data_IF_538580430013
#
_entry.id   IF_538580430013
#
_cell.length_a   1.000
_cell.length_b   1.000
_cell.length_c   1.000
_cell.angle_alpha   90.00
_cell.angle_beta   90.00
_cell.angle_gamma   90.00
#
_symmetry.space_group_name_H-M   'P 1'
#
loop_
_entity.id
_entity.type
_entity.pdbx_description
1 polymer ?
#
# COMPACT_ATOMS: atom_id res chain seq x y z
N UNK A 1 0.20 -9.11 -16.50
CA UNK A 1 1.82 -8.63 -16.34
C UNK A 1 2.26 -8.99 -15.21
N UNK A 2 2.98 -9.80 -15.21
CA UNK A 2 3.86 -10.26 -13.85
C UNK A 2 5.23 -9.93 -14.05
N UNK A 3 5.21 -9.15 -12.60
CA UNK A 3 6.44 -8.68 -12.72
C UNK A 3 7.51 -9.90 -11.74
N UNK A 4 8.26 -10.87 -12.89
CA UNK A 4 8.74 -11.81 -12.22
C UNK A 4 10.21 -10.74 -11.89
N UNK A 5 10.25 -9.95 -11.12
CA UNK A 5 11.43 -9.48 -10.47
C UNK A 5 12.59 -10.97 -10.00
N UNK A 6 13.93 -10.70 -11.58
CA UNK A 6 14.53 -11.62 -11.56
C UNK A 6 15.52 -11.72 -10.17
N UNK A 7 15.08 -12.18 -8.87
CA UNK A 7 15.94 -12.12 -7.77
C UNK A 7 17.11 -13.66 -7.87
N UNK A 8 17.17 -14.15 -8.83
CA UNK A 8 18.29 -15.17 -9.27
C UNK A 8 19.47 -14.87 -9.43
N UNK A 9 19.71 -13.79 -9.28
CA UNK A 9 21.48 -13.31 -9.74
C UNK A 9 21.98 -12.98 -8.76
N UNK A 10 21.92 -13.00 -7.45
CA UNK A 10 22.50 -12.45 -6.10
C UNK A 10 22.55 -13.25 -5.35
N UNK A 11 22.60 -14.67 -5.07
CA UNK A 11 22.56 -15.48 -4.73
C UNK A 11 21.80 -15.19 -3.08
N UNK A 12 20.19 -14.50 -3.08
CA UNK A 12 19.49 -14.43 -2.29
C UNK A 12 18.75 -15.66 -1.76
N UNK A 13 19.28 -17.19 -1.59
CA UNK A 13 19.10 -17.82 -0.79
C UNK A 13 17.98 -17.77 -0.07
N UNK A 14 17.72 -17.23 0.76
CA UNK A 14 17.06 -16.49 1.76
C UNK A 14 15.31 -16.31 1.85
N UNK A 15 14.51 -17.26 1.47
CA UNK A 15 13.08 -16.49 1.97
C UNK A 15 12.51 -15.63 2.87
N UNK A 16 13.06 -15.88 3.76
CA UNK A 16 12.71 -14.76 4.84
C UNK A 16 12.76 -13.49 4.04
N UNK A 17 13.72 -12.90 3.84
CA UNK A 17 14.39 -11.61 3.22
C UNK A 17 12.95 -11.07 1.88
N UNK A 18 12.60 -12.09 1.20
CA UNK A 18 11.16 -12.06 0.54
C UNK A 18 10.43 -11.91 1.26
N UNK A 19 9.94 -12.72 2.60
CA UNK A 19 8.97 -13.05 3.23
C UNK A 19 8.41 -11.21 4.12
N UNK A 20 10.16 -10.84 4.68
CA UNK A 20 9.98 -9.66 4.85
C UNK A 20 9.66 -8.08 4.11
N UNK A 21 10.00 -8.48 2.94
CA UNK A 21 9.56 -7.32 1.93
C UNK A 21 8.31 -7.52 1.87
N UNK A 22 7.47 -8.13 1.40
CA UNK A 22 6.42 -8.44 1.37
C UNK A 22 5.31 -8.35 2.39
N UNK A 23 6.13 -8.87 3.72
CA UNK A 23 5.34 -8.19 5.09
C UNK A 23 5.45 -7.07 5.57
N UNK A 24 6.69 -5.94 5.20
CA UNK A 24 7.10 -4.66 5.12
C UNK A 24 6.13 -3.83 4.25
N UNK A 25 6.06 -4.47 3.18
CA UNK A 25 5.04 -3.60 1.98
C UNK A 25 3.71 -3.99 2.37
N UNK A 26 2.69 -4.97 2.76
CA UNK A 26 1.79 -5.05 3.31
C UNK A 26 1.17 -4.03 4.44
N UNK A 27 2.32 -4.50 5.51
CA UNK A 27 1.66 -3.59 6.28
C UNK A 27 1.89 -1.90 6.17
N UNK A 28 3.07 -1.62 5.02
CA UNK A 28 2.90 0.10 4.72
C UNK A 28 2.09 -0.01 4.02
N UNK A 29 1.17 -0.92 3.25
CA UNK A 29 0.28 -0.62 2.35
C UNK A 29 -1.12 -0.46 3.12
N UNK A 30 -1.34 -1.30 4.51
CA UNK A 30 -2.34 -1.04 5.41
C UNK A 30 -2.70 -0.09 6.22
N UNK A 31 -1.42 0.97 6.75
CA UNK A 31 -1.07 2.19 7.17
C UNK A 31 -1.15 3.51 6.39
N UNK A 32 -0.93 2.87 4.69
CA UNK A 32 -0.80 4.34 3.96
C UNK A 32 -2.63 4.64 3.54
N UNK A 33 -3.07 3.16 3.47
CA UNK A 33 -4.40 3.42 3.26
C UNK A 33 -5.68 3.58 4.41
N UNK A 34 -5.20 2.97 5.66
CA UNK A 34 -5.81 3.67 6.56
C UNK A 34 -5.17 5.56 6.75
N UNK A 35 -4.48 6.29 6.65
CA UNK A 35 -3.61 7.32 6.62
C UNK A 35 -4.85 8.41 5.95
N UNK A 36 -4.87 7.81 4.12
CA UNK A 36 -5.25 8.19 3.08
C UNK A 36 -6.99 8.66 3.36
N UNK A 37 -7.75 7.53 4.06
CA UNK A 37 -9.03 8.13 5.21
C UNK A 37 -9.03 9.36 5.46
N UNK A 38 -7.65 10.13 6.27
CA UNK A 38 -8.14 10.62 6.97
C UNK A 38 -7.44 12.44 6.18
N UNK A 39 -6.46 12.25 5.52
CA UNK A 39 -6.25 13.15 4.80
C UNK A 39 -5.44 12.94 3.28
N UNK A 40 -4.88 13.82 2.52
CA UNK A 40 -4.13 13.65 1.29
C UNK A 40 -3.02 12.57 1.35
N UNK A 41 -3.48 11.33 0.07
CA UNK A 41 -2.38 10.03 0.20
C UNK A 41 -1.21 10.96 -0.52
N UNK A 42 -1.33 11.97 -1.65
CA UNK A 42 -0.16 12.24 -1.93
C UNK A 42 1.20 12.81 -1.30
N UNK A 43 0.60 13.74 0.06
CA UNK A 43 1.65 13.63 0.85
C UNK A 43 2.37 13.44 1.76
N UNK A 44 1.89 12.00 1.74
CA UNK A 44 2.38 10.89 2.59
C UNK A 44 3.33 10.25 2.02
N UNK A 45 3.29 10.18 0.46
CA UNK A 45 4.42 10.03 -0.46
C UNK A 45 5.88 11.00 -0.44
N UNK A 46 5.61 11.99 0.01
CA UNK A 46 6.09 13.23 0.11
C UNK A 46 6.90 13.03 1.79
N UNK A 47 8.16 13.59 1.95
CA UNK A 47 9.05 13.13 3.07
C UNK A 47 8.33 15.01 4.08
N UNK A 48 7.28 15.14 3.64
CA UNK A 48 6.25 15.89 4.26
C UNK A 48 6.65 15.86 5.76
N UNK A 49 6.56 16.55 6.39
CA UNK A 49 6.43 16.82 8.30
C UNK A 49 5.25 16.24 8.66
N UNK A 50 4.71 15.84 9.95
CA UNK A 50 3.26 15.26 10.10
C UNK A 50 2.42 16.34 10.33
N UNK A 51 2.67 17.49 10.55
CA UNK A 51 2.29 19.16 10.80
C UNK A 51 1.43 18.92 9.43
N UNK A 52 2.61 19.41 8.74
CA UNK A 52 1.74 19.94 7.46
C UNK A 52 0.70 19.31 6.75
N UNK A 53 1.11 17.48 6.71
CA UNK A 53 0.24 16.25 6.58
C UNK A 53 -1.16 16.45 7.37
N UNK A 54 -1.28 16.74 8.31
CA UNK A 54 -1.99 16.92 9.27
C UNK A 54 -2.85 18.36 9.41
N UNK A 55 -2.82 19.47 8.76
CA UNK A 55 -3.05 20.41 8.31
C UNK A 55 -4.32 19.80 7.03
N UNK A 56 -3.97 19.08 6.17
CA UNK A 56 -4.92 18.75 4.86
C UNK A 56 -5.76 17.29 5.68
N UNK A 57 -5.65 17.11 6.99
CA UNK A 57 -6.67 16.27 7.77
C UNK A 57 -8.47 16.91 7.78
N UNK A 58 -9.35 16.27 7.85
CA UNK A 58 -10.30 16.75 8.03
C UNK A 58 -10.50 17.20 9.53
N UNK A 59 -10.98 18.66 9.70
CA UNK A 59 -11.24 19.06 10.96
C UNK A 59 -11.92 18.12 11.97
N UNK A 60 -11.77 17.87 13.07
CA UNK A 60 -12.85 17.32 14.01
C UNK A 60 -12.53 15.87 14.05
N UNK A 61 -11.40 15.64 14.21
CA UNK A 61 -10.61 14.68 15.08
C UNK A 61 -10.56 14.45 16.61
N UNK A 62 -10.71 13.75 17.15
CA UNK A 62 -10.78 13.25 18.49
C UNK A 62 -8.93 12.91 18.78
N UNK A 63 -9.07 13.70 20.17
CA UNK A 63 -7.27 13.27 20.38
C UNK A 63 -6.92 11.93 20.60
N UNK A 64 -7.67 11.07 20.56
CA UNK A 64 -7.67 9.65 20.47
C UNK A 64 -7.13 9.28 19.06
N UNK A 65 -8.05 9.79 17.98
CA UNK A 65 -7.80 9.88 16.34
C UNK A 65 -6.45 9.85 16.49
N UNK A 66 -6.03 11.64 16.80
CA UNK A 66 -4.63 12.16 16.56
C UNK A 66 -3.57 11.30 16.76
N UNK A 67 -3.57 10.74 18.20
CA UNK A 67 -2.98 9.77 18.62
C UNK A 67 -2.36 8.65 17.83
N UNK A 68 -3.37 7.74 17.48
CA UNK A 68 -3.60 7.00 16.62
C UNK A 68 -2.78 7.15 15.14
N UNK A 69 -3.23 7.87 14.62
CA UNK A 69 -2.85 8.55 12.98
C UNK A 69 -1.71 8.67 13.36
N UNK A 70 -0.68 9.67 14.51
CA UNK A 70 0.15 10.16 14.51
C UNK A 70 1.37 8.81 14.64
N UNK A 71 0.60 7.46 15.44
CA UNK A 71 1.78 6.66 15.60
C UNK A 71 2.02 5.77 14.59
N UNK A 72 0.81 5.73 13.71
CA UNK A 72 0.70 4.94 12.19
C UNK A 72 1.59 5.93 11.17
N UNK A 73 1.37 7.26 11.31
CA UNK A 73 2.50 7.95 10.68
C UNK A 73 3.74 7.45 10.38
N UNK A 74 4.24 8.02 11.63
CA UNK A 74 5.73 7.53 12.34
C UNK A 74 5.85 6.10 12.00
N UNK A 75 4.63 4.91 12.31
CA UNK A 75 5.20 3.35 11.72
C UNK A 75 5.45 3.33 10.27
N UNK A 76 4.73 4.35 9.59
CA UNK A 76 4.60 3.76 7.92
C UNK A 76 6.34 4.60 7.71
N UNK A 77 6.89 5.87 8.23
CA UNK A 77 7.49 6.38 7.93
C UNK A 77 9.32 5.74 8.09
N UNK A 78 8.96 4.83 9.14
CA UNK A 78 9.97 3.67 9.82
C UNK A 78 9.73 2.87 8.73
N UNK A 79 8.92 2.12 8.14
CA UNK A 79 8.30 0.75 7.07
C UNK A 79 8.87 1.57 5.79
N UNK A 80 8.56 2.69 5.54
CA UNK A 80 9.59 3.53 4.21
C UNK A 80 10.97 3.57 4.30
N UNK A 81 11.44 3.87 5.48
CA UNK A 81 13.26 3.95 5.47
C UNK A 81 13.20 2.97 5.35
N UNK A 82 12.94 1.56 5.86
CA UNK A 82 13.78 0.26 6.15
C UNK A 82 13.68 -0.31 4.16
N UNK A 83 12.21 -0.08 3.69
CA UNK A 83 12.08 -0.63 2.30
C UNK A 83 12.74 0.60 1.30
N UNK A 84 12.76 1.56 1.90
CA UNK A 84 14.17 2.44 0.86
C UNK A 84 16.17 1.59 0.88
N UNK A 85 16.03 1.06 2.32
CA UNK A 85 17.16 0.67 2.71
C UNK A 85 17.21 -0.70 1.63
N UNK A 86 16.18 -1.56 1.47
CA UNK A 86 16.52 -2.35 0.90
C UNK A 86 16.20 -2.78 -0.86
N UNK A 87 15.41 -1.86 -0.98
CA UNK A 87 15.05 -1.16 -2.70
C UNK A 87 16.09 -0.70 -3.13
N UNK A 88 16.92 0.40 -2.04
CA UNK A 88 17.94 1.43 -2.60
C UNK A 88 17.31 2.37 -3.31
N UNK A 89 15.92 2.65 -3.28
CA UNK A 89 15.23 3.62 -4.30
C UNK A 89 14.02 4.16 -3.44
N UNK A 90 13.60 5.33 -3.27
CA UNK A 90 12.83 5.66 -2.64
C UNK A 90 11.42 5.88 -3.83
N UNK A 91 11.70 5.71 -4.63
CA UNK A 91 10.41 5.49 -5.89
C UNK A 91 10.27 4.27 -6.02
N UNK A 92 10.98 3.70 -5.82
CA UNK A 92 10.96 1.87 -5.82
C UNK A 92 9.83 1.17 -4.56
N UNK A 93 10.35 1.69 -3.44
CA UNK A 93 9.75 1.38 -2.25
C UNK A 93 8.61 2.25 -1.95
N UNK A 94 8.39 3.38 -3.16
CA UNK A 94 6.77 4.06 -3.23
C UNK A 94 6.09 3.57 -3.88
N UNK A 95 6.40 2.75 -5.27
CA UNK A 95 5.80 2.20 -6.02
C UNK A 95 5.18 0.74 -5.34
N UNK A 96 6.00 -0.05 -4.60
CA UNK A 96 5.61 -1.16 -4.31
C UNK A 96 4.29 -1.33 -3.28
N UNK A 97 4.72 -0.12 -2.43
CA UNK A 97 3.50 0.49 -1.48
C UNK A 97 2.09 0.55 -2.22
N UNK A 98 2.07 1.65 -3.16
CA UNK A 98 0.90 1.85 -3.93
C UNK A 98 0.51 0.42 -4.90
N UNK A 99 1.10 -0.15 -5.30
CA UNK A 99 0.77 -1.44 -6.46
C UNK A 99 -0.11 -2.65 -5.25
N UNK A 100 0.81 -2.59 -4.11
CA UNK A 100 0.18 -3.59 -2.87
C UNK A 100 -1.47 -2.72 -2.43
N UNK A 101 -1.54 -1.80 -2.48
CA UNK A 101 -2.74 -1.02 -2.09
C UNK A 101 -3.64 -0.88 -3.11
N UNK A 102 -2.89 -0.86 -4.37
CA UNK A 102 -4.13 -1.11 -5.45
C UNK A 102 -4.44 -2.40 -5.61
N UNK A 103 -4.02 -3.74 -4.92
CA UNK A 103 -4.03 -5.01 -5.39
C UNK A 103 -4.85 -5.32 -4.04
N UNK A 104 -4.96 -4.93 -3.12
CA UNK A 104 -5.85 -5.45 -2.20
C UNK A 104 -7.26 -4.79 -2.22
N UNK A 105 -7.67 -3.81 -3.38
CA UNK A 105 -8.96 -3.90 -3.67
C UNK A 105 -9.90 -5.16 -3.84
N UNK A 106 -10.45 -5.41 -3.53
CA UNK A 106 -11.41 -6.72 -3.64
C UNK A 106 -11.56 -6.37 -5.47
N UNK A 107 -10.87 -7.54 -6.16
CA UNK A 107 -12.28 -7.46 -7.78
C UNK A 107 -13.29 -8.11 -7.28
N UNK A 108 -13.98 -6.75 -7.06
CA UNK A 108 -15.42 -7.59 -7.05
C UNK A 108 -16.02 -7.34 -8.20
N UNK A 109 -16.61 -8.07 -9.25
CA UNK A 109 -17.15 -8.08 -10.28
C UNK A 109 -16.69 -7.50 -11.41
N UNK A 110 -15.93 -9.16 -12.35
CA UNK A 110 -16.80 -8.90 -13.48
C UNK A 110 -17.39 -10.04 -13.59
N UNK A 111 -18.89 -9.35 -13.02
CA UNK A 111 -19.92 -10.56 -13.05
C UNK A 111 -20.59 -10.07 -14.35
N UNK A 112 -20.32 -11.07 -15.82
CA UNK A 112 -21.17 -11.37 -16.56
C UNK A 112 -21.31 -12.42 -16.58
N UNK A 113 -22.50 -12.98 -16.20
CA UNK A 113 -22.69 -14.58 -16.30
C UNK A 113 -23.09 -14.60 -18.08
N UNK A 114 -22.55 -15.07 -19.22
CA UNK A 114 -23.68 -15.79 -19.98
C UNK A 114 -24.68 -16.91 -19.38
N UNK A 115 -25.29 -16.53 -19.07
CA UNK A 115 -26.95 -16.88 -19.32
C UNK A 115 -27.62 -16.88 -20.52
N UNK A 116 -26.94 -17.89 -21.24
CA UNK A 116 -27.31 -18.18 -23.22
C UNK A 116 -28.98 -18.57 -22.59
N UNK A 117 -29.90 -17.68 -22.30
CA UNK A 117 -31.34 -17.81 -22.90
C UNK A 117 -31.27 -18.45 -23.72
N UNK A 118 -31.23 -19.81 -24.13
CA UNK A 118 -31.71 -20.41 -25.18
C UNK A 118 -33.17 -21.03 -24.89
N UNK A 119 -33.98 -19.86 -25.66
CA UNK A 119 -35.61 -20.10 -25.79
C UNK A 119 -35.68 -19.92 -27.52
N UNK A 120 -35.54 -20.60 -27.87
CA UNK A 120 -37.05 -20.80 -29.16
C UNK A 120 -36.64 -21.79 -30.22
N UNK A 121 -37.44 -23.02 -29.51
CA UNK A 121 -38.62 -22.76 -30.96
C UNK A 121 -38.15 -23.07 -32.29
N UNK A 122 -37.86 -24.67 -32.64
CA UNK A 122 -39.45 -24.98 -33.67
C UNK A 122 -39.22 -26.33 -33.69
#
# INVERSE_FOLDING_TARGET
>A
MVFGFELNRYGIADTMTIDSLRLLTDSAASLWRRLSQFGSPDLLGRRTPFDEWLATVKPGLSSADEQAIRRDYRRLTILLTELEMLTRSREQALALILETVHQSLPAEHAGEKPSTTEADAT
#
